data_IF_277292487397
#
_entry.id   IF_277292487397
#
_cell.length_a   1.000
_cell.length_b   1.000
_cell.length_c   1.000
_cell.angle_alpha   90.00
_cell.angle_beta   90.00
_cell.angle_gamma   90.00
#
_symmetry.space_group_name_H-M   'P 1'
#
loop_
_entity.id
_entity.type
_entity.pdbx_description
1 polymer ?
#
# COMPACT_ATOMS: atom_id res chain seq x y z
N UNK A 1 -12.34 -22.97 21.89
CA UNK A 1 -10.88 -23.88 20.69
C UNK A 1 -9.76 -22.38 20.71
N UNK A 2 -9.09 -22.84 20.91
CA UNK A 2 -8.01 -21.76 21.23
C UNK A 2 -7.30 -21.08 19.77
N UNK A 3 -8.11 -20.28 19.21
CA UNK A 3 -7.43 -19.72 18.16
C UNK A 3 -6.15 -19.10 17.91
N UNK A 4 -5.40 -19.55 17.11
CA UNK A 4 -3.98 -19.49 16.97
C UNK A 4 -4.15 -17.89 16.45
N UNK A 5 -3.97 -16.81 17.05
CA UNK A 5 -3.21 -15.46 16.75
C UNK A 5 -1.91 -15.60 16.12
N UNK A 6 -1.71 -14.60 14.84
CA UNK A 6 -0.61 -13.98 14.54
C UNK A 6 0.35 -13.62 15.43
N UNK A 7 1.37 -13.89 15.42
CA UNK A 7 2.51 -13.08 16.80
C UNK A 7 3.09 -12.71 15.80
N UNK A 8 3.66 -11.18 15.37
CA UNK A 8 4.59 -10.20 15.05
C UNK A 8 5.82 -10.35 15.71
N UNK A 9 6.81 -11.08 14.59
CA UNK A 9 7.91 -10.93 15.37
C UNK A 9 8.91 -9.89 14.82
N UNK A 10 10.00 -9.36 16.00
CA UNK A 10 10.53 -7.90 15.90
C UNK A 10 10.98 -8.16 14.71
N UNK A 11 11.27 -6.52 14.26
CA UNK A 11 12.41 -6.56 13.10
C UNK A 11 13.46 -5.95 13.56
N UNK A 12 14.69 -6.56 13.17
CA UNK A 12 16.22 -5.55 13.03
C UNK A 12 15.83 -4.81 12.18
N UNK A 13 17.06 -3.43 12.80
CA UNK A 13 16.98 -2.80 12.30
C UNK A 13 16.74 -2.38 10.51
N UNK A 14 16.58 -1.38 9.97
CA UNK A 14 16.37 -1.40 8.51
C UNK A 14 16.12 -2.49 7.71
N UNK A 15 14.74 -3.19 8.49
CA UNK A 15 14.15 -4.12 8.07
C UNK A 15 12.61 -3.66 8.01
N UNK A 16 11.84 -5.00 6.98
CA UNK A 16 10.25 -4.26 6.39
C UNK A 16 9.78 -5.50 6.98
N UNK A 17 8.37 -5.66 6.77
CA UNK A 17 7.32 -6.77 6.53
C UNK A 17 7.15 -6.92 4.89
N UNK A 18 6.82 -7.97 4.28
CA UNK A 18 6.22 -7.69 3.29
C UNK A 18 5.27 -9.18 2.94
N UNK A 19 4.18 -8.57 2.18
CA UNK A 19 2.79 -9.59 1.97
C UNK A 19 2.38 -10.08 0.72
N UNK A 20 2.58 -10.99 0.77
CA UNK A 20 2.74 -12.08 -0.70
C UNK A 20 0.99 -13.09 -0.45
N UNK A 21 0.20 -12.01 -1.43
CA UNK A 21 -1.30 -12.92 -1.78
C UNK A 21 -0.76 -13.96 -2.34
N UNK A 22 -1.23 -15.16 -1.68
CA UNK A 22 -1.07 -16.40 -2.26
C UNK A 22 -2.07 -16.57 -3.89
N UNK A 23 -1.96 -17.16 -4.97
CA UNK A 23 -2.78 -17.12 -5.91
C UNK A 23 -4.12 -18.17 -5.39
N UNK A 24 -5.57 -17.52 -5.70
CA UNK A 24 -6.28 -18.55 -5.92
C UNK A 24 -7.61 -18.03 -6.70
N UNK A 25 -8.64 -18.53 -6.33
CA UNK A 25 -9.60 -18.35 -7.65
C UNK A 25 -10.79 -17.24 -6.87
N UNK A 26 -11.23 -16.41 -7.61
CA UNK A 26 -12.15 -15.09 -7.27
C UNK A 26 -12.72 -15.30 -5.80
N UNK A 27 -13.45 -16.23 -5.59
CA UNK A 27 -14.26 -16.73 -4.51
C UNK A 27 -13.48 -17.13 -3.21
N UNK A 28 -12.02 -17.69 -3.84
CA UNK A 28 -11.00 -18.44 -2.85
C UNK A 28 -11.18 -17.73 -1.93
N UNK A 29 -11.12 -17.91 -0.01
CA UNK A 29 -10.70 -17.58 0.76
C UNK A 29 -9.39 -16.62 0.65
N UNK A 30 -8.74 -15.57 1.14
CA UNK A 30 -7.40 -14.97 1.01
C UNK A 30 -6.38 -15.71 1.73
N UNK A 31 -5.54 -15.97 0.96
CA UNK A 31 -4.40 -16.32 2.29
C UNK A 31 -3.17 -15.66 1.64
N UNK A 32 -2.29 -15.02 2.60
CA UNK A 32 -1.01 -14.21 2.82
C UNK A 32 0.50 -14.71 2.97
N UNK A 33 1.03 -14.90 2.51
CA UNK A 33 2.44 -15.16 3.63
C UNK A 33 2.99 -13.28 3.67
N UNK A 34 3.54 -13.42 5.32
CA UNK A 34 3.93 -12.55 5.82
C UNK A 34 5.41 -12.46 5.90
N UNK A 35 6.29 -11.84 5.39
CA UNK A 35 8.05 -12.82 6.05
C UNK A 35 8.25 -11.34 5.89
N UNK A 36 9.68 -11.00 6.22
CA UNK A 36 10.58 -9.92 6.59
C UNK A 36 11.45 -10.08 5.35
N UNK A 37 11.94 -8.68 5.04
CA UNK A 37 12.85 -8.76 4.46
C UNK A 37 13.92 -7.08 4.61
N UNK A 38 15.34 -7.24 4.21
CA UNK A 38 15.67 -6.04 4.47
C UNK A 38 15.19 -4.85 4.07
N UNK A 39 15.23 -3.26 3.89
CA UNK A 39 14.99 -2.30 3.29
C UNK A 39 16.15 -2.00 2.68
N UNK A 40 17.27 -2.35 2.71
CA UNK A 40 18.27 -2.08 2.14
C UNK A 40 18.16 -2.28 0.89
N UNK A 41 18.19 -3.61 0.41
CA UNK A 41 18.04 -4.62 -0.95
C UNK A 41 16.81 -5.56 -0.13
N UNK A 42 15.73 -4.82 -0.49
CA UNK A 42 14.24 -5.52 -0.42
C UNK A 42 14.34 -6.55 -1.76
N UNK A 43 13.31 -7.60 -1.81
CA UNK A 43 12.68 -8.38 -2.91
C UNK A 43 12.17 -7.15 -3.59
N UNK A 44 11.75 -6.83 -4.75
CA UNK A 44 11.14 -6.25 -5.38
C UNK A 44 9.36 -6.39 -5.02
N UNK A 45 8.78 -5.07 -4.52
CA UNK A 45 7.15 -4.62 -4.04
C UNK A 45 6.97 -3.39 -4.23
N UNK A 46 5.76 -3.78 -4.30
CA UNK A 46 4.50 -2.42 -4.50
C UNK A 46 4.26 -1.93 -3.40
N UNK A 47 4.29 -0.74 -2.98
CA UNK A 47 3.46 -0.15 -2.05
C UNK A 47 2.15 -0.11 -2.35
N UNK A 48 0.69 -0.49 -1.43
CA UNK A 48 -0.38 -0.14 -1.41
C UNK A 48 -1.05 0.81 -0.69
N UNK A 49 -1.44 1.97 -1.35
CA UNK A 49 -2.36 3.20 -0.54
C UNK A 49 -3.71 3.15 -0.90
N UNK A 50 -4.43 3.53 0.15
CA UNK A 50 -5.87 2.97 0.01
C UNK A 50 -6.72 3.91 1.23
N UNK A 51 -7.46 4.01 1.16
CA UNK A 51 -8.59 5.32 2.53
C UNK A 51 -8.89 3.66 3.77
N UNK A 52 -8.69 4.15 4.56
CA UNK A 52 -8.85 3.02 5.52
C UNK A 52 -10.62 2.75 5.72
N UNK A 53 -10.59 1.41 5.72
CA UNK A 53 -12.12 1.29 5.58
C UNK A 53 -13.10 1.19 7.19
N UNK A 54 -14.22 0.95 7.13
CA UNK A 54 -14.86 0.79 8.54
C UNK A 54 -14.31 -0.37 9.11
N UNK A 55 -14.16 -0.05 10.98
CA UNK A 55 -14.02 -0.98 11.70
C UNK A 55 -15.29 -2.05 11.82
N UNK A 56 -16.60 -2.51 10.97
CA UNK A 56 -17.64 -2.88 11.60
C UNK A 56 -17.50 -4.49 10.65
N UNK A 57 -17.82 -5.03 10.60
CA UNK A 57 -18.31 -6.99 9.88
C UNK A 57 -16.67 -6.92 9.22
N UNK A 58 -15.57 -6.91 10.11
CA UNK A 58 -14.31 -7.33 9.36
C UNK A 58 -14.18 -8.55 8.94
N UNK A 59 -13.70 -8.99 7.71
CA UNK A 59 -13.76 -10.24 7.27
C UNK A 59 -11.93 -10.89 7.90
N UNK A 60 -12.49 -12.02 7.58
CA UNK A 60 -11.05 -12.92 8.02
C UNK A 60 -10.17 -13.34 6.62
N UNK A 61 -8.65 -12.94 6.64
CA UNK A 61 -8.16 -13.72 5.72
C UNK A 61 -6.91 -14.49 6.89
N UNK A 62 -6.00 -15.57 5.88
CA UNK A 62 -5.09 -16.27 6.25
C UNK A 62 -4.15 -15.50 6.75
N UNK A 63 -3.14 -14.95 7.30
CA UNK A 63 -1.89 -14.49 7.80
C UNK A 63 -1.06 -15.56 8.32
N UNK A 64 -0.08 -16.12 7.48
CA UNK A 64 0.87 -17.57 7.84
C UNK A 64 -0.08 -18.42 8.24
N UNK A 65 -1.08 -18.74 7.63
CA UNK A 65 -1.82 -20.01 8.38
C UNK A 65 -3.23 -19.32 9.91
N UNK A 66 -3.14 -18.08 10.28
CA UNK A 66 -3.65 -17.86 11.51
C UNK A 66 -4.52 -16.75 11.07
N UNK A 67 -5.80 -17.07 11.30
CA UNK A 67 -6.41 -16.60 10.88
C UNK A 67 -6.69 -15.07 11.50
N UNK A 68 -7.10 -13.48 11.09
CA UNK A 68 -6.33 -11.97 10.79
C UNK A 68 -7.37 -11.37 10.45
N UNK A 69 -7.99 -10.52 11.10
CA UNK A 69 -8.78 -9.25 10.64
C UNK A 69 -9.06 -8.22 10.06
N UNK A 70 -9.28 -7.80 8.96
CA UNK A 70 -8.98 -6.90 7.99
C UNK A 70 -9.70 -5.93 7.74
N UNK A 71 -10.07 -4.89 7.58
CA UNK A 71 -11.33 -4.25 6.92
C UNK A 71 -11.43 -4.94 5.67
N UNK A 72 -13.05 -4.27 5.67
CA UNK A 72 -13.81 -4.94 4.07
C UNK A 72 -12.89 -4.09 2.86
N UNK A 73 -12.83 -2.89 2.62
CA UNK A 73 -11.98 -2.25 2.01
C UNK A 73 -10.38 -3.07 1.36
N UNK A 74 -9.76 -3.19 2.56
CA UNK A 74 -8.35 -3.97 2.39
C UNK A 74 -8.45 -5.22 1.96
N UNK A 75 -9.68 -5.96 2.28
CA UNK A 75 -9.38 -7.31 1.65
C UNK A 75 -10.49 -7.69 0.55
N UNK A 76 -11.14 -6.55 0.30
CA UNK A 76 -11.69 -6.60 -1.17
C UNK A 76 -10.17 -5.73 -2.02
N UNK A 77 -9.35 -5.18 -2.04
CA UNK A 77 -8.43 -4.74 -2.85
C UNK A 77 -7.22 -5.76 -2.80
N UNK A 78 -7.30 -6.44 -1.56
CA UNK A 78 -6.34 -7.71 -1.32
C UNK A 78 -6.86 -8.83 -3.06
N UNK A 79 -7.89 -8.99 -2.74
CA UNK A 79 -8.73 -9.57 -3.77
C UNK A 79 -8.67 -9.54 -5.33
N UNK A 80 -8.79 -7.95 -5.52
CA UNK A 80 -8.35 -7.90 -6.89
C UNK A 80 -6.77 -7.92 -7.12
N UNK A 81 -5.76 -7.41 -6.11
CA UNK A 81 -4.72 -7.54 -6.13
C UNK A 81 -3.97 -8.91 -6.28
N UNK A 82 -4.77 -10.26 -6.25
CA UNK A 82 -4.13 -11.38 -6.00
C UNK A 82 -4.41 -11.69 -7.35
N UNK A 83 -3.19 -12.10 -8.01
CA UNK A 83 -3.01 -12.31 -8.84
C UNK A 83 -3.69 -14.27 -9.20
N UNK A 84 -3.90 -14.92 -9.98
CA UNK A 84 -4.32 -16.16 -10.32
C UNK A 84 -2.61 -17.06 -10.70
N UNK A 85 -1.93 -16.76 -11.22
CA UNK A 85 -0.75 -17.06 -11.66
C UNK A 85 0.48 -16.58 -11.07
N UNK A 86 0.80 -15.04 -11.19
CA UNK A 86 1.89 -14.88 -10.86
C UNK A 86 2.23 -14.20 -9.04
N UNK A 87 2.48 -14.39 -7.67
CA UNK A 87 2.35 -13.95 -6.42
C UNK A 87 2.67 -12.38 -6.45
N UNK A 88 1.99 -11.43 -6.47
CA UNK A 88 2.53 -10.01 -5.98
C UNK A 88 3.28 -10.10 -4.90
N UNK A 89 4.19 -9.36 -4.41
CA UNK A 89 5.22 -8.91 -3.26
C UNK A 89 4.01 -7.03 -2.83
N UNK A 90 3.71 -7.14 -1.90
CA UNK A 90 2.86 -6.42 -1.20
C UNK A 90 3.42 -5.72 0.09
N UNK A 91 3.65 -4.40 0.30
CA UNK A 91 3.87 -3.41 1.58
C UNK A 91 2.54 -2.70 1.50
N UNK A 92 2.09 -3.61 2.52
CA UNK A 92 0.70 -2.95 3.24
C UNK A 92 0.69 -2.29 4.99
N UNK A 93 0.59 -1.38 4.72
CA UNK A 93 0.81 -0.45 6.42
C UNK A 93 -0.12 -1.58 7.48
N UNK A 94 -1.17 -1.53 7.21
CA UNK A 94 -2.02 -2.46 8.30
C UNK A 94 -1.58 -3.56 8.59
N UNK A 95 -0.88 -4.39 7.67
CA UNK A 95 -0.30 -5.96 7.88
C UNK A 95 0.78 -6.25 7.88
N UNK A 96 1.85 -5.27 7.56
CA UNK A 96 2.94 -5.22 7.45
C UNK A 96 3.71 -4.75 8.64
N UNK A 97 3.09 -3.63 9.06
CA UNK A 97 3.41 -2.94 10.62
C UNK A 97 2.21 -3.68 11.83
N UNK A 98 3.04 -4.15 13.00
CA UNK A 98 2.54 -4.88 13.79
C UNK A 98 1.74 -3.44 14.83
N UNK A 99 0.57 -3.01 14.50
CA UNK A 99 -0.24 -2.37 14.85
C UNK A 99 -0.86 -2.08 16.35
N UNK A 100 -0.08 -3.04 16.98
CA UNK A 100 -0.59 -3.13 18.58
C UNK A 100 1.03 -3.16 19.05
N UNK A 101 2.08 -2.68 18.54
CA UNK A 101 3.25 -1.60 18.98
C UNK A 101 3.54 -0.54 18.69
N UNK A 102 3.05 0.10 19.36
CA UNK A 102 3.65 1.45 19.27
C UNK A 102 5.06 1.84 18.79
N UNK A 103 5.93 0.84 19.59
CA UNK A 103 7.37 0.99 18.95
C UNK A 103 7.77 0.27 17.09
N UNK A 104 6.76 -0.25 17.13
CA UNK A 104 7.14 -1.16 15.34
C UNK A 104 6.36 0.19 14.83
N UNK A 105 4.87 0.43 15.16
CA UNK A 105 4.48 1.39 14.61
C UNK A 105 5.89 3.25 14.26
N UNK A 106 6.29 3.46 15.67
CA UNK A 106 6.58 4.57 15.44
C UNK A 106 7.93 4.40 14.42
N UNK A 107 8.55 3.42 14.34
CA UNK A 107 9.83 3.02 13.66
C UNK A 107 9.39 2.63 12.09
N UNK A 108 8.30 2.09 11.74
CA UNK A 108 7.74 1.59 10.53
C UNK A 108 7.38 3.05 10.14
N UNK A 109 6.80 4.00 10.16
CA UNK A 109 6.22 5.51 10.02
C UNK A 109 7.77 6.43 9.59
N UNK A 110 8.66 6.49 10.81
CA UNK A 110 9.69 6.86 10.01
C UNK A 110 10.27 6.55 8.91
N UNK A 111 10.07 5.33 8.43
CA UNK A 111 10.92 4.88 7.79
C UNK A 111 9.95 5.15 6.26
N UNK A 112 8.63 5.16 6.24
CA UNK A 112 7.60 5.31 4.86
C UNK A 112 8.05 6.02 3.92
N UNK A 113 8.56 7.09 3.87
CA UNK A 113 9.20 7.98 2.90
C UNK A 113 10.15 6.63 2.37
N UNK A 114 11.04 6.27 2.53
CA UNK A 114 12.04 5.50 2.09
C UNK A 114 11.29 3.92 1.94
N UNK A 115 10.07 3.62 2.21
CA UNK A 115 9.31 2.76 1.69
C UNK A 115 8.84 2.59 0.64
N UNK A 116 7.88 3.79 0.72
CA UNK A 116 7.43 4.03 -0.90
C UNK A 116 8.51 4.36 -2.07
N UNK A 117 9.67 5.14 -1.15
CA UNK A 117 10.57 5.68 -2.92
C UNK A 117 11.19 4.12 -3.05
N UNK A 118 11.42 3.23 -2.74
CA UNK A 118 12.29 1.73 -2.91
C UNK A 118 11.05 1.28 -3.50
N UNK A 119 9.16 1.10 -3.45
CA UNK A 119 9.22 0.46 -4.10
C UNK A 119 8.86 0.68 -5.18
N UNK A 120 8.61 -0.46 -6.33
CA UNK A 120 8.51 -0.63 -7.57
C UNK A 120 6.90 0.49 -8.10
N UNK A 121 6.17 0.50 -7.91
CA UNK A 121 5.33 1.29 -7.83
C UNK A 121 4.39 1.62 -6.45
N UNK A 122 3.74 2.42 -6.37
CA UNK A 122 2.60 2.59 -5.44
C UNK A 122 1.39 2.61 -6.20
N UNK A 123 0.51 1.65 -5.59
CA UNK A 123 -1.19 1.12 -6.07
C UNK A 123 -1.72 2.07 -5.03
N UNK A 124 -2.70 2.81 -5.96
CA UNK A 124 -3.50 3.19 -5.07
C UNK A 124 -4.91 2.94 -5.54
N UNK A 125 -5.45 2.19 -4.29
CA UNK A 125 -6.57 1.63 -4.46
C UNK A 125 -7.90 2.54 -3.86
N UNK A 126 -8.86 2.53 -4.92
CA UNK A 126 -9.87 3.88 -4.49
C UNK A 126 -11.21 3.44 -4.31
N UNK A 127 -10.95 1.69 -4.52
CA UNK A 127 -12.52 1.02 -3.94
C UNK A 127 -12.91 0.64 -5.39
N UNK A 128 -13.68 -0.18 -4.65
CA UNK A 128 -14.69 -1.38 -5.65
C UNK A 128 -15.43 -0.31 -6.86
N UNK A 129 -15.33 -0.54 -7.96
CA UNK A 129 -16.00 0.22 -9.54
C UNK A 129 -17.38 0.67 -8.94
N UNK A 130 -17.77 2.08 -9.00
CA UNK A 130 -19.10 2.51 -9.01
C UNK A 130 -19.48 3.01 -10.32
N UNK A 131 -20.53 3.84 -10.12
CA UNK A 131 -21.45 4.40 -11.97
C UNK A 131 -19.98 5.46 -12.05
N UNK A 132 -19.79 6.20 -11.58
CA UNK A 132 -19.09 7.15 -11.74
C UNK A 132 -17.85 6.79 -12.15
N UNK A 133 -17.02 5.87 -11.42
CA UNK A 133 -15.53 5.37 -11.63
C UNK A 133 -15.27 5.28 -13.15
N UNK A 134 -15.91 5.31 -14.01
CA UNK A 134 -15.09 4.86 -15.52
C UNK A 134 -14.73 6.26 -16.22
N UNK A 135 -15.97 7.46 -15.58
CA UNK A 135 -15.76 9.27 -15.79
C UNK A 135 -14.96 9.66 -15.19
N UNK A 136 -14.58 9.04 -13.37
CA UNK A 136 -13.37 10.08 -12.88
C UNK A 136 -12.17 8.90 -13.49
N UNK A 137 -11.96 8.06 -13.91
CA UNK A 137 -10.58 7.47 -14.30
C UNK A 137 -10.31 8.23 -15.80
N UNK A 138 -11.36 8.32 -16.93
CA UNK A 138 -10.92 9.28 -17.71
C UNK A 138 -10.23 10.89 -17.13
N UNK A 139 -10.95 11.50 -16.48
CA UNK A 139 -10.41 12.92 -16.01
C UNK A 139 -9.40 12.76 -15.50
N UNK A 140 -8.91 11.78 -14.48
CA UNK A 140 -7.69 11.37 -14.02
C UNK A 140 -6.48 11.12 -15.66
N UNK A 141 -6.81 10.36 -16.79
CA UNK A 141 -6.23 10.26 -17.94
C UNK A 141 -5.89 11.60 -18.45
N UNK A 142 -6.89 12.48 -18.18
CA UNK A 142 -6.84 13.88 -19.23
C UNK A 142 -5.69 14.81 -18.11
N UNK A 143 -6.21 14.73 -16.73
CA UNK A 143 -5.59 16.01 -16.05
C UNK A 143 -3.61 15.35 -15.81
N UNK A 144 -3.47 13.56 -15.98
CA UNK A 144 -2.69 12.77 -16.21
C UNK A 144 -1.34 13.85 -17.70
N UNK A 145 -2.50 13.56 -18.51
CA UNK A 145 -2.30 14.02 -19.96
C UNK A 145 -1.58 15.70 -19.83
N UNK A 146 -2.00 16.42 -19.53
CA UNK A 146 -2.23 18.08 -19.26
C UNK A 146 -0.95 18.18 -18.19
N UNK A 147 -1.19 17.49 -17.48
CA UNK A 147 0.18 17.74 -16.44
C UNK A 147 1.76 17.62 -16.90
N UNK A 148 2.01 16.56 -17.96
CA UNK A 148 2.50 16.39 -18.28
C UNK A 148 3.20 17.22 -19.46
N UNK A 149 2.18 17.45 -19.95
CA UNK A 149 2.23 18.24 -21.38
C UNK A 149 3.02 19.84 -20.67
N UNK A 150 2.76 20.18 -19.47
CA UNK A 150 2.83 21.88 -18.83
C UNK A 150 3.81 21.37 -17.57
N UNK A 151 4.76 20.53 -17.78
CA UNK A 151 5.19 20.05 -16.49
C UNK A 151 6.60 21.22 -16.11
N UNK A 152 7.12 21.93 -16.89
CA UNK A 152 7.76 23.44 -16.96
C UNK A 152 6.88 24.38 -15.83
N UNK A 153 5.49 24.22 -16.33
CA UNK A 153 4.94 25.48 -15.82
C UNK A 153 4.04 25.24 -14.50
N UNK A 154 3.97 24.08 -14.41
CA UNK A 154 3.66 23.44 -13.49
C UNK A 154 4.74 23.24 -11.44
N UNK A 155 5.87 23.15 -12.26
CA UNK A 155 6.78 22.72 -11.33
C UNK A 155 7.39 23.82 -10.95
N UNK A 156 7.98 24.65 -12.42
CA UNK A 156 8.70 26.35 -11.87
C UNK A 156 8.07 27.14 -11.70
N UNK A 157 8.11 26.96 -10.57
CA UNK A 157 6.92 28.77 -9.97
C UNK A 157 7.73 30.20 -11.09
N UNK A 158 7.22 31.03 -10.17
CA UNK A 158 7.70 32.43 -10.61
C UNK A 158 9.29 32.38 -10.39
N UNK A 159 10.30 32.57 -11.38
CA UNK A 159 11.11 32.52 -11.74
C UNK A 159 11.83 33.84 -10.34
N UNK A 160 13.05 33.20 -9.75
CA UNK A 160 13.31 34.02 -8.48
C UNK A 160 14.28 35.12 -8.73
N UNK A 161 13.75 35.85 -9.68
CA UNK A 161 14.62 36.80 -10.84
C UNK A 161 14.02 38.27 -9.97
N UNK A 162 13.31 38.19 -9.66
CA UNK A 162 11.94 39.46 -9.01
C UNK A 162 12.69 40.15 -8.10
N UNK A 163 13.77 39.45 -7.08
CA UNK A 163 14.65 40.33 -6.20
C UNK A 163 15.64 40.97 -7.08
N UNK A 164 15.56 42.55 -7.37
CA UNK A 164 16.19 43.29 -7.19
C UNK A 164 15.87 44.53 -8.54
N UNK A 165 14.69 45.28 -7.56
CA UNK A 165 14.45 46.93 -8.39
C UNK A 165 13.90 47.43 -7.05
N UNK A 166 14.24 47.71 -5.96
CA UNK A 166 13.75 48.92 -5.34
C UNK A 166 14.91 49.40 -4.85
N UNK A 167 15.23 50.70 -4.91
CA UNK A 167 16.43 51.65 -4.69
C UNK A 167 15.76 52.21 -3.12
#
# INVERSE_FOLDING_TARGET
MNTMEYTYEPLEPNSIRLLRPQPGEWNAPICCELYRASLEQPDPYEALSYCYGSADNRPVISLNTCPHLVTKNLEAALRHLRSNNEPRTLWVDALCMNQQSFQDKKVQVQMMDEIYRRSQNVISWLGESSHDSDEAMRTMEVLGRWMKDNESEIFDGPNKDEEHLTN
#
